data_IF_893225268331
#
_entry.id   IF_893225268331
#
_cell.length_a   1.000
_cell.length_b   1.000
_cell.length_c   1.000
_cell.angle_alpha   90.00
_cell.angle_beta   90.00
_cell.angle_gamma   90.00
#
_symmetry.space_group_name_H-M   'P 1'
#
loop_
_entity.id
_entity.type
_entity.pdbx_description
1 polymer ?
#
# COMPACT_ATOMS: atom_id res chain seq x y z
N UNK A 1 -7.65 -2.38 -25.79
CA UNK A 1 -6.62 -2.28 -25.56
C UNK A 1 -5.95 -1.52 -24.07
N UNK A 2 -5.58 -1.98 -22.83
CA UNK A 2 -5.43 -1.36 -21.70
C UNK A 2 -4.35 0.05 -21.93
N UNK A 3 -5.24 1.55 -21.79
CA UNK A 3 -4.26 2.21 -21.77
C UNK A 3 -3.64 2.72 -20.18
N UNK A 4 -2.88 2.54 -19.54
CA UNK A 4 -2.11 2.86 -18.44
C UNK A 4 -1.97 4.25 -18.26
N UNK A 5 -1.78 5.11 -19.23
CA UNK A 5 -1.30 6.73 -18.98
C UNK A 5 -2.26 7.47 -17.91
N UNK A 6 -3.46 7.32 -18.02
CA UNK A 6 -4.40 8.09 -16.94
C UNK A 6 -4.13 7.25 -15.57
N UNK A 7 -3.65 6.04 -15.30
CA UNK A 7 -4.00 5.41 -14.14
C UNK A 7 -2.18 6.01 -13.22
N UNK A 8 -1.21 6.03 -14.21
CA UNK A 8 0.26 6.67 -13.88
C UNK A 8 0.27 8.40 -13.81
N UNK A 9 -0.84 8.83 -14.78
CA UNK A 9 -0.70 10.11 -14.31
C UNK A 9 -1.13 10.57 -12.79
N UNK A 10 -1.95 9.95 -12.64
CA UNK A 10 -3.00 10.00 -11.48
C UNK A 10 -1.96 9.66 -10.23
N UNK A 11 -1.11 8.55 -10.30
CA UNK A 11 0.04 8.03 -9.61
C UNK A 11 0.87 8.94 -9.41
N UNK A 12 1.17 9.22 -10.45
CA UNK A 12 2.46 10.45 -10.31
C UNK A 12 2.18 11.95 -9.28
N UNK A 13 0.89 12.43 -9.53
CA UNK A 13 0.48 13.60 -9.49
C UNK A 13 0.20 13.11 -7.70
N UNK A 14 0.02 12.35 -7.53
CA UNK A 14 -0.28 12.06 -5.82
C UNK A 14 0.83 11.73 -5.06
N UNK A 15 1.88 11.02 -6.05
CA UNK A 15 3.41 10.98 -5.28
C UNK A 15 3.87 12.50 -4.90
N UNK A 16 3.34 13.39 -5.97
CA UNK A 16 3.80 14.80 -5.54
C UNK A 16 3.18 15.28 -4.67
N UNK A 17 2.17 15.22 -4.52
CA UNK A 17 1.21 16.03 -3.34
C UNK A 17 1.69 15.14 -1.97
N UNK A 18 2.55 13.83 -1.80
CA UNK A 18 2.79 13.37 -0.38
C UNK A 18 3.92 13.93 -0.36
N UNK A 19 4.92 14.45 -1.97
CA UNK A 19 5.97 14.66 -1.34
C UNK A 19 6.40 16.45 -0.97
N UNK A 20 4.71 17.05 -1.07
CA UNK A 20 4.45 18.84 -0.20
C UNK A 20 3.30 18.35 0.95
N UNK A 21 3.14 17.37 1.52
CA UNK A 21 2.79 16.93 2.55
C UNK A 21 0.88 17.04 2.36
N UNK A 22 0.32 16.93 1.20
CA UNK A 22 -1.02 17.42 0.82
C UNK A 22 -1.53 15.53 1.00
N UNK A 23 -1.48 14.90 2.21
CA UNK A 23 -1.75 13.83 2.07
C UNK A 23 -3.21 12.99 1.51
N UNK A 24 -4.03 13.91 1.97
CA UNK A 24 -5.95 14.01 1.79
C UNK A 24 -5.80 14.12 0.06
N UNK A 25 -5.31 15.06 -0.57
CA UNK A 25 -5.39 15.09 -1.97
C UNK A 25 -4.81 13.71 -2.86
N UNK A 26 -3.80 13.73 -2.06
CA UNK A 26 -3.18 11.94 -2.62
C UNK A 26 -3.59 10.62 -2.63
N UNK A 27 -4.01 10.99 -1.31
CA UNK A 27 -5.04 9.52 -1.55
C UNK A 27 -6.11 9.77 -2.12
N UNK A 28 -7.04 11.00 -2.46
CA UNK A 28 -8.17 11.09 -3.93
C UNK A 28 -7.12 10.36 -5.38
N UNK A 29 -6.35 11.26 -5.36
CA UNK A 29 -5.42 10.68 -6.79
C UNK A 29 -5.42 9.02 -7.04
N UNK A 30 -4.46 8.82 -5.84
CA UNK A 30 -4.59 7.32 -5.77
C UNK A 30 -5.87 6.11 -5.76
N UNK A 31 -6.61 6.56 -4.98
CA UNK A 31 -7.88 5.84 -5.08
C UNK A 31 -8.48 5.85 -6.71
N UNK A 32 -8.21 7.04 -7.49
CA UNK A 32 -8.84 6.65 -8.71
C UNK A 32 -7.66 6.13 -9.81
N UNK A 33 -6.56 6.42 -9.07
CA UNK A 33 -5.63 5.57 -9.82
C UNK A 33 -5.65 3.54 -9.65
N UNK A 34 -6.28 3.12 -8.43
CA UNK A 34 -6.43 2.58 -8.51
C UNK A 34 -7.63 1.56 -8.77
N UNK A 35 -9.17 2.41 -8.93
CA UNK A 35 -10.07 2.34 -9.43
C UNK A 35 -10.13 2.09 -11.07
N UNK A 36 -9.21 2.91 -11.46
CA UNK A 36 -9.20 1.90 -13.20
C UNK A 36 -7.85 1.33 -13.38
N UNK A 37 -7.05 0.81 -12.18
CA UNK A 37 -6.34 -0.39 -12.85
C UNK A 37 -6.30 -1.54 -10.90
N UNK A 38 -7.31 -2.40 -10.85
CA UNK A 38 -7.49 -2.79 -9.57
C UNK A 38 -6.10 -3.74 -9.38
N UNK A 39 -5.96 -4.18 -10.30
CA UNK A 39 -4.19 -4.71 -9.95
C UNK A 39 -2.80 -3.74 -9.56
N UNK A 40 -2.84 -2.86 -9.90
CA UNK A 40 -1.66 -2.12 -9.75
C UNK A 40 -1.17 -1.76 -8.05
N UNK A 41 -0.14 -2.79 -7.92
CA UNK A 41 0.21 -3.25 -6.84
C UNK A 41 0.64 -1.69 -6.55
N UNK A 42 1.59 -0.40 -7.69
CA UNK A 42 2.23 0.37 -7.35
C UNK A 42 1.44 1.49 -6.33
N UNK A 43 -0.29 1.92 -6.78
CA UNK A 43 -1.15 2.37 -6.83
C UNK A 43 -1.35 1.66 -4.68
N UNK A 44 -1.78 0.84 -4.61
CA UNK A 44 -2.53 0.28 -3.78
C UNK A 44 -1.30 0.68 -2.16
N UNK A 45 -0.16 0.03 -2.60
CA UNK A 45 0.76 0.13 -1.35
C UNK A 45 1.13 1.82 -1.80
N UNK A 46 1.55 2.62 -2.12
CA UNK A 46 1.58 4.27 -2.01
C UNK A 46 0.02 4.39 -1.09
N UNK A 47 -1.32 4.06 -1.54
CA UNK A 47 -2.12 4.56 -1.10
C UNK A 47 -2.00 4.40 0.47
N UNK A 48 -2.05 3.11 0.65
CA UNK A 48 -1.76 2.60 1.82
C UNK A 48 -0.61 3.45 3.13
N UNK A 49 0.24 3.67 2.36
CA UNK A 49 1.19 4.84 2.72
C UNK A 49 0.26 5.85 3.06
N UNK A 50 0.20 6.49 2.27
CA UNK A 50 -0.83 7.72 2.42
C UNK A 50 -1.87 7.76 3.62
N UNK A 51 -2.75 6.56 3.01
CA UNK A 51 -3.48 6.72 4.43
C UNK A 51 -3.21 6.69 5.77
N UNK A 52 -1.89 5.60 5.93
CA UNK A 52 -1.35 5.35 7.08
C UNK A 52 -1.12 6.88 7.82
N UNK A 53 -0.30 8.01 6.67
CA UNK A 53 -0.01 8.97 7.26
C UNK A 53 -0.71 10.17 7.71
N UNK A 54 -2.24 10.15 7.15
CA UNK A 54 -3.12 10.78 7.11
C UNK A 54 -3.94 10.34 8.28
N UNK A 55 -3.58 8.93 8.75
CA UNK A 55 -4.10 9.13 9.69
C UNK A 55 -5.28 7.81 9.95
N UNK A 56 -5.90 7.40 8.63
CA UNK A 56 -6.90 6.55 8.96
C UNK A 56 -6.33 5.15 8.58
N UNK A 57 -5.92 5.11 9.81
CA UNK A 57 -5.34 3.17 9.76
C UNK A 57 -6.02 2.19 9.37
N UNK A 58 -7.77 2.33 9.59
CA UNK A 58 -8.23 1.02 9.00
C UNK A 58 -8.55 0.60 7.37
N UNK A 59 -8.23 1.99 6.95
CA UNK A 59 -8.53 2.14 5.48
C UNK A 59 -7.11 1.85 5.02
N UNK A 60 -5.87 2.50 5.74
CA UNK A 60 -4.77 1.92 4.94
C UNK A 60 -4.44 0.62 4.96
N UNK A 61 -5.13 -0.19 6.51
CA UNK A 61 -4.51 -1.98 6.22
C UNK A 61 -5.96 -2.38 5.41
N UNK A 62 -7.16 -2.04 4.72
CA UNK A 62 -7.35 -2.67 3.25
C UNK A 62 -6.54 -2.39 2.30
N UNK A 63 -5.75 -1.52 1.81
CA UNK A 63 -5.00 -1.20 1.04
C UNK A 63 -3.67 -1.68 1.16
N UNK A 64 -3.12 -1.89 1.99
CA UNK A 64 -1.94 -2.53 2.74
C UNK A 64 -2.19 -4.47 1.82
N UNK A 65 -3.69 -4.50 2.72
CA UNK A 65 -3.60 -5.87 2.68
C UNK A 65 -3.84 -6.27 0.54
N UNK A 66 -4.77 -5.50 -0.05
CA UNK A 66 -4.54 -5.51 -1.54
C UNK A 66 -3.30 -5.41 -2.12
N UNK A 67 -2.56 -4.75 -1.79
CA UNK A 67 -0.73 -4.84 -2.28
C UNK A 67 -0.21 -6.15 -2.19
N UNK A 68 -0.62 -6.86 -0.53
CA UNK A 68 -0.03 -7.73 -0.54
C UNK A 68 -0.82 -9.40 -1.00
N UNK A 69 -1.78 -9.20 -1.40
CA UNK A 69 -2.44 -10.10 -2.17
C UNK A 69 -2.00 -9.95 -3.96
N UNK A 70 -1.95 -8.82 -4.36
CA UNK A 70 -1.17 -8.76 -5.52
C UNK A 70 0.31 -9.35 -5.76
N UNK A 71 0.91 -8.95 -5.03
CA UNK A 71 2.29 -9.32 -4.83
C UNK A 71 2.79 -9.90 -3.98
N UNK A 72 2.60 -11.25 -3.41
CA UNK A 72 3.06 -11.64 -1.57
C UNK A 72 4.33 -11.88 -1.36
N UNK A 73 5.42 -11.60 -2.83
CA UNK A 73 6.36 -12.00 -2.31
C UNK A 73 7.21 -10.43 -2.62
N UNK A 74 6.63 -9.10 -1.82
CA UNK A 74 7.55 -8.30 -1.82
C UNK A 74 7.48 -7.27 -0.42
N UNK A 75 8.70 -7.34 0.12
CA UNK A 75 9.22 -7.15 1.09
C UNK A 75 8.38 -5.86 2.29
N UNK A 76 8.73 -4.54 1.33
CA UNK A 76 7.72 -3.95 1.85
C UNK A 76 6.36 -3.40 1.71
N UNK A 77 6.11 -4.18 1.17
CA UNK A 77 4.66 -4.03 1.59
C UNK A 77 4.34 -5.03 2.62
N UNK A 78 4.69 -6.13 3.34
CA UNK A 78 4.76 -6.79 4.83
C UNK A 78 5.02 -5.78 5.35
N UNK A 79 6.15 -5.19 5.49
CA UNK A 79 6.56 -4.25 6.70
C UNK A 79 5.61 -3.20 6.87
N UNK A 80 5.11 -2.84 5.53
CA UNK A 80 4.17 -1.43 5.57
C UNK A 80 2.67 -1.88 6.26
N UNK A 81 2.06 -3.47 5.73
CA UNK A 81 1.04 -3.51 6.45
C UNK A 81 1.21 -4.14 8.04
N UNK A 82 2.15 -4.98 8.35
CA UNK A 82 2.83 -4.85 10.10
C UNK A 82 2.61 -3.98 10.29
N UNK A 83 3.55 -2.74 10.25
CA UNK A 83 3.33 -1.38 11.04
C UNK A 83 1.59 -0.83 11.35
N UNK A 84 0.81 -1.24 9.76
CA UNK A 84 -0.41 -0.61 10.07
C UNK A 84 -1.51 -1.25 10.74
N UNK A 85 -0.78 -2.82 11.32
CA UNK A 85 -1.46 -3.43 12.09
C UNK A 85 -1.16 -3.06 13.85
N UNK A 86 0.03 -2.75 14.13
CA UNK A 86 0.66 -2.00 14.84
C UNK A 86 0.00 -1.02 15.81
N UNK A 87 -0.15 -0.04 14.74
CA UNK A 87 -0.66 1.06 14.85
C UNK A 87 -2.40 1.13 15.50
N UNK A 88 -2.76 -0.18 14.58
CA UNK A 88 -4.59 -0.64 14.83
C UNK A 88 -5.01 -1.19 16.13
N UNK A 89 -3.64 -1.44 16.85
CA UNK A 89 -4.00 -2.44 18.07
C UNK A 89 -3.94 -3.99 17.79
N UNK A 90 -4.02 -4.37 16.78
CA UNK A 90 -4.05 -5.86 16.09
C UNK A 90 -2.40 -6.69 15.61
N UNK A 91 -1.91 -6.97 17.09
CA UNK A 91 -0.36 -7.27 17.34
C UNK A 91 -0.27 -8.91 16.57
N UNK A 92 -1.46 -9.27 16.85
CA UNK A 92 -1.37 -10.71 16.20
C UNK A 92 -1.57 -10.80 14.76
N UNK A 93 -1.89 -10.04 14.21
CA UNK A 93 -1.99 -9.80 12.54
C UNK A 93 -0.83 -8.84 12.14
N UNK A 94 -0.20 -8.23 12.92
CA UNK A 94 1.42 -7.66 12.84
C UNK A 94 2.56 -8.56 13.16
N UNK A 95 2.65 -9.36 14.30
CA UNK A 95 3.31 -10.36 14.00
C UNK A 95 3.39 -11.24 12.73
N UNK A 96 2.15 -11.42 12.63
CA UNK A 96 2.21 -12.54 11.25
C UNK A 96 2.77 -11.85 9.80
N UNK A 97 2.17 -10.63 9.59
CA UNK A 97 2.97 -9.85 8.68
C UNK A 97 4.05 -9.38 8.79
N UNK A 98 5.11 -9.43 9.69
CA UNK A 98 6.45 -9.20 10.44
C UNK A 98 6.82 -10.69 9.99
N UNK A 99 6.55 -11.49 10.44
CA UNK A 99 6.89 -13.13 9.97
C UNK A 99 7.05 -13.39 8.72
N UNK A 100 6.30 -12.80 7.38
CA UNK A 100 6.05 -12.98 6.36
C UNK A 100 7.29 -11.75 5.41
N UNK A 101 7.53 -10.70 5.94
CA UNK A 101 8.48 -9.96 5.53
C UNK A 101 10.66 -10.64 6.04
N UNK A 102 9.83 -11.03 7.36
CA UNK A 102 11.24 -11.68 7.46
C UNK A 102 11.53 -12.99 6.73
N UNK A 103 10.75 -14.41 5.83
CA UNK A 103 10.91 -14.76 5.28
C UNK A 103 11.23 -14.30 3.86
N UNK A 104 10.53 -13.48 3.44
CA UNK A 104 11.69 -12.68 1.91
C UNK A 104 12.47 -12.11 2.28
N UNK A 105 13.01 -11.50 3.56
CA UNK A 105 14.43 -10.99 3.86
C UNK A 105 15.29 -12.31 3.78
N UNK A 106 15.40 -13.09 4.03
CA UNK A 106 16.83 -14.26 3.88
C UNK A 106 16.13 -14.90 2.83
N UNK A 107 15.49 -14.42 1.78
CA UNK A 107 15.59 -14.90 0.17
C UNK A 107 14.21 -15.97 0.09
N UNK A 108 13.50 -16.26 0.87
CA UNK A 108 12.38 -17.14 0.92
C UNK A 108 11.20 -16.85 0.16
N UNK A 109 9.91 -17.20 -0.07
CA UNK A 109 9.13 -16.70 -0.85
C UNK A 109 7.84 -17.03 -0.06
N UNK A 110 6.43 -16.20 -0.03
CA UNK A 110 5.51 -16.42 0.67
C UNK A 110 4.03 -16.72 -0.70
N UNK A 111 4.21 -16.45 -1.54
CA UNK A 111 3.22 -16.82 -2.64
C UNK A 111 3.63 -17.30 -3.76
#
# INVERSE_FOLDING_TARGET
MSDTTERDTLYDDASGLVAVGEMEEAVKLYRKSVELDPQFFDGWHALGMALMKAGSIKEAIGAGMMATTINPNDLLAWTALSQMYVKNGQIAEAEDAKGKARILSLGGRVG
#
